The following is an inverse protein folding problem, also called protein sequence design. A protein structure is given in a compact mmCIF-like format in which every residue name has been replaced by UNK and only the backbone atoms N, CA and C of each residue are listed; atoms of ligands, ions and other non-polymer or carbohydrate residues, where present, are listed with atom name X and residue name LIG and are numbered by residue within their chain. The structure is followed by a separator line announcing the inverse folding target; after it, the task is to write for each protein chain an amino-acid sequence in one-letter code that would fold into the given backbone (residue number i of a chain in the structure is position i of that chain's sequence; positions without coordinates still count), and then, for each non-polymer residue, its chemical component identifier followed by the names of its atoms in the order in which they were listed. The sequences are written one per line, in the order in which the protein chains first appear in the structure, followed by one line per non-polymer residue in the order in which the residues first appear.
data_IF_229168404926
#
_entry.id   IF_229168404926
#
_cell.length_a   1.000
_cell.length_b   1.000
_cell.length_c   1.000
_cell.angle_alpha   90.00
_cell.angle_beta   90.00
_cell.angle_gamma   90.00
#
_symmetry.space_group_name_H-M   'P 1'
#
loop_
_entity.id
_entity.type
_entity.pdbx_description
1 polymer ?
#
# COMPACT_ATOMS: atom_id res chain seq x y z
N UNK A 1 -5.80 -12.46 -2.62
CA UNK A 1 -5.99 -11.10 -3.78
C UNK A 1 -6.39 -10.04 -3.39
N UNK A 2 -5.65 -9.71 -2.80
CA UNK A 2 -5.33 -8.00 -1.86
C UNK A 2 -4.88 -7.30 -2.40
N UNK A 3 -4.43 -6.21 -3.03
CA UNK A 3 -4.23 -5.09 -4.23
C UNK A 3 -3.02 -4.21 -2.86
N UNK A 4 -3.25 -4.55 -1.71
CA UNK A 4 -2.96 -3.47 -0.30
C UNK A 4 -1.20 -4.58 -0.57
N UNK A 5 -0.07 -4.14 -0.13
CA UNK A 5 1.18 -4.83 0.38
C UNK A 5 1.58 -3.69 1.63
N UNK A 6 1.99 -4.19 2.81
CA UNK A 6 2.38 -3.54 3.77
C UNK A 6 4.12 -4.24 3.39
N UNK A 7 5.60 -3.12 3.34
CA UNK A 7 6.71 -3.10 3.00
C UNK A 7 7.25 -2.54 3.96
N UNK A 8 8.43 -3.32 4.86
CA UNK A 8 9.75 -2.79 5.53
C UNK A 8 10.52 -1.86 4.78
N UNK A 9 10.14 -1.01 4.02
CA UNK A 9 10.79 0.38 3.54
C UNK A 9 10.46 1.56 3.45
N UNK A 10 11.53 2.26 3.10
CA UNK A 10 10.97 3.53 2.70
C UNK A 10 10.29 3.66 0.86
N UNK A 11 9.28 4.80 1.47
CA UNK A 11 8.37 5.54 0.22
C UNK A 11 9.25 5.44 -1.00
N UNK A 12 10.46 5.84 -1.13
CA UNK A 12 11.23 6.20 -2.03
C UNK A 12 11.67 5.44 -3.34
N UNK A 13 12.42 4.15 -1.96
CA UNK A 13 12.63 3.07 -2.30
C UNK A 13 11.65 1.85 -3.09
N UNK A 14 10.57 1.60 -2.23
CA UNK A 14 9.52 1.30 -2.65
C UNK A 14 8.81 1.83 -4.30
N UNK A 15 8.50 3.61 -4.48
CA UNK A 15 8.45 3.84 -5.28
C UNK A 15 9.18 3.84 -6.46
N UNK A 16 10.45 3.64 -6.39
CA UNK A 16 11.87 3.67 -7.34
C UNK A 16 11.44 2.22 -8.52
N UNK A 17 11.08 1.30 -7.43
CA UNK A 17 10.97 -0.08 -7.79
C UNK A 17 9.37 -0.14 -8.57
N UNK A 18 8.51 0.01 -8.10
CA UNK A 18 7.34 0.21 -9.11
C UNK A 18 7.32 0.72 -10.20
N UNK A 19 8.17 2.51 -10.01
CA UNK A 19 8.58 2.64 -11.17
C UNK A 19 9.37 1.68 -12.19
N UNK A 20 10.54 1.58 -11.89
CA UNK A 20 11.49 0.61 -12.94
C UNK A 20 10.38 -0.53 -13.06
N UNK A 21 9.73 -1.12 -12.49
CA UNK A 21 8.66 -2.32 -12.98
C UNK A 21 7.49 -1.53 -13.97
N UNK A 22 7.19 -0.57 -13.93
CA UNK A 22 6.00 -0.17 -14.50
C UNK A 22 4.74 -0.56 -13.65
N UNK A 23 4.62 -0.86 -12.36
CA UNK A 23 3.64 -0.60 -11.46
C UNK A 23 3.04 0.17 -10.98
N UNK A 24 1.48 0.46 -11.25
CA UNK A 24 0.57 1.67 -11.36
C UNK A 24 0.36 1.65 -9.85
N UNK A 25 0.63 2.82 -8.62
CA UNK A 25 0.50 2.94 -7.59
C UNK A 25 -0.91 3.62 -7.65
N UNK A 26 -2.29 3.29 -6.92
CA UNK A 26 -3.25 4.07 -6.73
C UNK A 26 -2.78 4.49 -5.23
N UNK A 27 -1.93 4.00 -4.29
CA UNK A 27 -1.82 4.87 -2.67
C UNK A 27 -0.81 4.34 -2.33
N UNK A 28 0.25 5.25 -1.48
CA UNK A 28 1.30 4.95 -1.05
C UNK A 28 1.60 5.93 0.16
N UNK A 29 1.33 5.11 1.15
CA UNK A 29 1.36 5.87 2.32
C UNK A 29 2.74 5.43 3.45
N UNK A 30 3.32 5.86 4.53
CA UNK A 30 3.58 5.84 5.13
C UNK A 30 3.47 5.48 6.73
N UNK A 31 4.31 4.04 7.37
CA UNK A 31 3.47 3.74 8.27
C UNK A 31 4.61 4.00 9.48
N UNK A 32 3.91 4.20 10.64
CA UNK A 32 4.58 4.45 12.01
C UNK A 32 5.34 3.64 12.20
N UNK A 33 5.04 2.56 12.13
CA UNK A 33 6.11 1.43 12.16
C UNK A 33 7.58 1.32 11.41
N UNK A 34 8.18 2.07 10.58
CA UNK A 34 9.04 2.65 9.97
C UNK A 34 8.79 1.68 8.32
N UNK A 35 7.40 1.36 7.82
CA UNK A 35 7.45 0.49 6.91
C UNK A 35 6.37 2.05 6.23
N UNK A 36 6.22 1.05 4.46
CA UNK A 36 4.75 1.99 3.70
C UNK A 36 3.95 0.98 3.39
N UNK A 37 2.45 1.19 3.65
CA UNK A 37 1.43 0.73 2.64
C UNK A 37 1.42 1.08 1.47
N UNK A 38 1.70 0.13 0.38
CA UNK A 38 1.42 0.37 -0.73
C UNK A 38 -0.08 0.01 -1.92
N UNK A 39 -0.88 0.31 -1.90
CA UNK A 39 -1.87 -0.33 -2.89
C UNK A 39 -1.84 0.48 -4.50
N UNK A 40 -1.62 -0.81 -5.10
CA UNK A 40 -1.79 -1.14 -6.14
C UNK A 40 -2.89 -1.05 -7.14
N UNK A 41 -3.05 -0.15 -7.95
CA UNK A 41 -3.98 -0.24 -9.29
C UNK A 41 -4.81 -1.97 -9.31
N UNK A 42 -3.78 -2.97 -10.05
CA UNK A 42 -4.01 -4.26 -10.20
C UNK A 42 -3.68 -4.79 -9.33
N UNK A 43 -4.33 -6.16 -9.03
CA UNK A 43 -4.09 -7.36 -8.08
C UNK A 43 -2.89 -7.78 -8.47
N UNK A 44 -2.81 -8.13 -9.70
CA UNK A 44 -1.67 -8.81 -10.59
C UNK A 44 -0.26 -8.11 -10.22
N UNK A 45 -0.26 -7.08 -10.24
CA UNK A 45 0.80 -5.96 -10.07
C UNK A 45 1.24 -6.43 -8.67
N UNK A 46 0.10 -6.27 -7.32
CA UNK A 46 0.44 -6.48 -6.31
C UNK A 46 1.12 -7.84 -5.71
N UNK A 47 0.59 -8.90 -6.67
CA UNK A 47 1.06 -10.55 -6.32
C UNK A 47 3.12 -10.00 -6.77
N UNK A 48 3.01 -9.47 -7.77
CA UNK A 48 4.12 -9.52 -8.73
C UNK A 48 5.50 -9.30 -7.49
N UNK A 49 4.50 -7.56 -7.16
CA UNK A 49 5.67 -6.55 -5.86
C UNK A 49 5.70 -7.36 -5.05
N UNK A 50 5.08 -8.34 -4.38
CA UNK A 50 4.77 -9.24 -2.91
C UNK A 50 5.82 -10.52 -3.48
N UNK A 51 6.47 -11.13 -4.38
CA UNK A 51 6.95 -11.85 -5.17
C UNK A 51 8.71 -11.52 -4.95
N UNK A 52 8.16 -10.33 -5.17
CA UNK A 52 9.86 -9.49 -5.56
C UNK A 52 10.45 -8.93 -3.91
N UNK A 53 9.46 -8.18 -3.28
CA UNK A 53 9.70 -8.08 -2.00
C UNK A 53 9.34 -8.97 -0.97
N UNK A 54 9.26 -10.12 -1.30
CA UNK A 54 9.13 -11.25 0.00
C UNK A 54 10.14 -11.63 1.18
N UNK A 55 10.98 -10.78 1.14
CA UNK A 55 11.87 -10.72 2.66
C UNK A 55 11.91 -9.27 3.06
N UNK A 56 11.23 -8.23 2.78
CA UNK A 56 10.71 -7.47 3.44
C UNK A 56 9.21 -7.51 3.91
N UNK A 57 8.58 -7.78 3.39
CA UNK A 57 6.92 -7.90 4.05
C UNK A 57 7.06 -7.66 5.07
N UNK A 58 5.55 -6.75 5.27
CA UNK A 58 5.20 -6.67 6.92
C UNK A 58 4.63 -7.92 7.36
N UNK A 59 4.71 -8.91 7.74
CA UNK A 59 4.09 -9.67 8.44
C UNK A 59 3.42 -9.75 9.89
N UNK A 60 2.23 -8.99 9.42
CA UNK A 60 1.35 -8.65 10.88
C UNK A 60 0.38 -7.96 10.82
N UNK A 61 -0.41 -7.06 11.89
CA UNK A 61 -1.18 -6.02 11.94
C UNK A 61 -0.48 -5.01 11.59
N UNK A 62 -0.50 -4.21 10.60
CA UNK A 62 0.24 -2.68 10.67
C UNK A 62 -0.87 -1.66 11.33
N UNK A 63 -0.43 -0.75 12.69
CA UNK A 63 -1.39 0.52 12.66
C UNK A 63 -0.82 1.26 11.91
N UNK A 64 -2.57 1.60 11.24
CA UNK A 64 -2.39 2.45 9.87
C UNK A 64 -2.67 3.88 10.72
N UNK A 65 -2.00 4.69 10.20
CA UNK A 65 -1.90 6.43 10.33
C UNK A 65 -3.15 6.60 10.32
N UNK A 66 -4.18 7.21 11.06
CA UNK A 66 -5.96 7.38 10.80
C UNK A 66 -5.52 8.78 9.83
N UNK A 67 -5.66 8.99 8.85
CA UNK A 67 -5.26 9.65 7.98
C UNK A 67 -6.79 9.14 6.98
N UNK A 68 -7.72 8.39 6.47
CA UNK A 68 -8.43 8.06 6.16
C UNK A 68 -10.26 8.34 6.70
N UNK A 69 -9.88 9.63 6.69
CA UNK A 69 -11.23 10.25 7.60
C UNK A 69 -12.15 9.39 5.91
N UNK A 70 -12.90 8.94 6.12
CA UNK A 70 -14.63 8.43 5.61
C UNK A 70 -14.78 9.53 5.57
N UNK A 71 -15.20 9.88 4.04
CA UNK A 71 -16.36 10.91 3.30
C UNK A 71 -18.02 10.09 3.71
N UNK A 72 -17.89 9.69 4.40
CA UNK A 72 -19.18 9.44 4.39
C UNK A 72 -20.35 10.67 4.23
N UNK A 73 -20.62 10.78 2.80
CA UNK A 73 -21.68 11.31 2.58
C UNK A 73 -22.96 11.08 3.68
N UNK A 74 -23.72 11.91 4.82
CA UNK A 74 -24.67 11.44 5.17
C UNK A 74 -25.34 10.92 4.15
N UNK A 75 -26.35 9.85 4.44
CA UNK A 75 -27.17 9.46 3.62
C UNK A 75 -29.10 10.88 3.39
N UNK A 76 -29.09 11.33 2.77
CA UNK A 76 -29.57 12.44 2.03
C UNK A 76 -31.20 12.07 2.82
N UNK A 77 -31.58 12.63 4.26
CA UNK A 77 -32.87 12.34 4.77
C UNK A 77 -33.88 12.87 3.74
N UNK A 78 -34.90 12.02 3.64
CA UNK A 78 -36.24 12.00 2.86
C UNK A 78 -36.92 12.59 4.01
#
# INVERSE_FOLDING_TARGET
MSRAINIMESADSVRLVCQKNGFRISVLEALDSGGVRIVLLDPRDADALRALMKGKLIEGSVTRSRSHVARHHPPSAR
#
